data_IF_262769740446
#
_entry.id   IF_262769740446
#
_cell.length_a   1.000
_cell.length_b   1.000
_cell.length_c   1.000
_cell.angle_alpha   90.00
_cell.angle_beta   90.00
_cell.angle_gamma   90.00
#
_symmetry.space_group_name_H-M   'P 1'
#
loop_
_entity.id
_entity.type
_entity.pdbx_description
1 polymer ?
#
# COMPACT_ATOMS: atom_id res chain seq x y z
N UNK A 1 -16.55 20.24 28.68
CA UNK A 1 -16.92 19.38 28.03
C UNK A 1 -16.01 18.73 26.94
N UNK A 2 -15.22 17.91 27.06
CA UNK A 2 -14.11 17.81 25.81
C UNK A 2 -15.05 17.46 24.45
N UNK A 3 -14.66 18.29 23.78
CA UNK A 3 -14.96 17.78 22.14
C UNK A 3 -14.57 16.62 21.62
N UNK A 4 -16.04 15.86 21.44
CA UNK A 4 -15.36 14.23 20.77
C UNK A 4 -14.45 14.75 19.32
N UNK A 5 -13.45 14.28 19.19
CA UNK A 5 -12.45 14.50 18.00
C UNK A 5 -13.44 13.49 17.56
N UNK A 6 -14.13 14.00 16.20
CA UNK A 6 -14.61 13.38 14.49
C UNK A 6 -13.35 12.24 14.42
N UNK A 7 -13.67 11.13 14.15
CA UNK A 7 -12.66 10.34 13.44
C UNK A 7 -12.94 10.51 12.50
N UNK A 8 -12.25 11.18 11.06
CA UNK A 8 -12.49 10.75 9.71
C UNK A 8 -11.46 9.06 9.07
N UNK A 9 -12.89 8.37 9.90
CA UNK A 9 -12.74 6.79 9.90
C UNK A 9 -12.02 6.39 8.13
N UNK A 10 -10.88 5.92 8.12
CA UNK A 10 -10.29 4.94 7.12
C UNK A 10 -11.21 3.83 6.86
N UNK A 11 -11.69 3.78 5.59
CA UNK A 11 -12.41 2.77 5.36
C UNK A 11 -11.62 1.82 4.39
N UNK A 12 -11.98 0.57 4.62
CA UNK A 12 -11.22 -0.38 5.10
C UNK A 12 -9.73 -0.81 5.80
N UNK A 13 -9.95 -0.52 6.63
CA UNK A 13 -8.92 -1.29 7.33
C UNK A 13 -9.65 -2.45 7.68
N UNK A 14 -8.35 -3.79 7.44
CA UNK A 14 -9.23 -5.17 7.73
C UNK A 14 -8.63 -5.70 9.56
N UNK A 15 -9.90 -4.67 9.96
CA UNK A 15 -10.15 -5.50 11.24
C UNK A 15 -11.05 -6.92 11.27
N UNK A 16 -10.36 -8.01 11.01
CA UNK A 16 -10.19 -9.39 11.49
C UNK A 16 -10.69 -9.67 12.96
N UNK A 17 -11.89 -9.56 12.64
CA UNK A 17 -12.85 -9.58 13.89
C UNK A 17 -12.75 -9.05 15.18
N UNK A 18 -13.88 -7.76 15.47
CA UNK A 18 -13.90 -7.25 16.95
C UNK A 18 -14.50 -7.95 17.98
N UNK A 19 -14.75 -9.22 18.08
CA UNK A 19 -15.65 -9.95 18.17
C UNK A 19 -14.72 -11.19 19.11
N UNK A 20 -13.64 -11.63 19.17
CA UNK A 20 -13.19 -12.72 19.83
C UNK A 20 -12.13 -12.40 20.33
N UNK A 21 -11.40 -12.62 21.54
CA UNK A 21 -10.78 -12.20 22.59
C UNK A 21 -9.45 -11.89 22.39
N UNK A 22 -9.06 -11.89 20.99
CA UNK A 22 -7.60 -11.70 20.49
C UNK A 22 -7.11 -9.83 20.39
N UNK A 23 -6.17 -9.79 20.52
CA UNK A 23 -5.67 -8.06 20.42
C UNK A 23 -5.69 -7.70 19.15
N UNK A 24 -6.08 -6.76 18.45
CA UNK A 24 -5.31 -6.27 17.38
C UNK A 24 -3.95 -6.20 17.00
N UNK A 25 -4.07 -7.93 16.27
CA UNK A 25 -3.08 -8.05 15.63
C UNK A 25 -2.91 -8.79 14.20
N UNK A 26 -2.06 -8.73 13.24
CA UNK A 26 -1.93 -8.90 11.85
C UNK A 26 -1.48 -10.47 11.60
N UNK A 27 -1.73 -11.42 10.57
CA UNK A 27 -1.69 -12.61 10.76
C UNK A 27 -0.42 -13.12 10.16
N UNK A 28 0.37 -13.81 10.70
CA UNK A 28 1.43 -14.41 9.68
C UNK A 28 1.21 -15.96 8.83
N UNK A 29 0.79 -16.58 8.08
CA UNK A 29 0.77 -17.20 7.35
C UNK A 29 1.80 -17.92 6.90
N UNK A 30 2.11 -19.57 6.51
CA UNK A 30 3.41 -19.89 5.90
C UNK A 30 2.81 -21.04 5.48
N UNK A 31 3.24 -21.41 4.01
CA UNK A 31 3.08 -22.59 3.28
C UNK A 31 4.31 -22.78 2.24
N UNK A 32 3.98 -24.50 2.10
CA UNK A 32 5.54 -24.80 1.16
C UNK A 32 5.27 -24.82 -0.06
N UNK A 33 4.27 -24.35 -0.36
CA UNK A 33 3.73 -23.58 -2.22
C UNK A 33 2.90 -22.36 -2.03
N UNK A 34 3.35 -21.79 -3.53
CA UNK A 34 2.61 -20.51 -3.17
C UNK A 34 1.13 -20.28 -3.15
N UNK A 35 0.37 -21.61 -3.45
CA UNK A 35 -1.30 -21.59 -3.39
C UNK A 35 -1.77 -22.49 -2.37
N UNK A 36 -0.61 -22.17 -1.51
CA UNK A 36 -1.12 -23.03 -0.33
C UNK A 36 -1.16 -24.37 -0.07
N UNK A 37 -1.74 -25.36 1.06
CA UNK A 37 -2.89 -24.13 2.20
C UNK A 37 -1.73 -23.55 2.91
N UNK A 38 -2.35 -22.84 3.46
CA UNK A 38 -1.53 -21.95 4.46
C UNK A 38 -1.69 -22.27 5.73
N UNK A 39 -0.89 -22.19 6.31
CA UNK A 39 -0.60 -22.54 8.11
C UNK A 39 -0.80 -21.51 8.93
N UNK A 40 -1.77 -20.39 9.57
CA UNK A 40 -1.40 -19.69 10.17
C UNK A 40 -0.09 -19.68 11.76
N UNK A 41 0.44 -19.00 11.85
CA UNK A 41 1.85 -19.09 12.67
C UNK A 41 1.27 -18.46 14.02
N UNK A 42 1.28 -16.75 13.68
CA UNK A 42 1.33 -16.15 14.77
C UNK A 42 -0.06 -14.55 14.80
N UNK A 43 0.16 -14.36 15.69
CA UNK A 43 -0.36 -12.61 15.23
C UNK A 43 0.27 -11.34 16.23
N UNK A 44 0.55 -10.90 15.83
CA UNK A 44 1.11 -9.32 16.97
C UNK A 44 1.09 -8.28 16.30
N UNK A 45 1.34 -7.15 17.21
CA UNK A 45 1.57 -5.32 16.93
C UNK A 45 3.15 -5.57 16.99
N UNK A 46 3.55 -5.10 15.44
CA UNK A 46 5.10 -4.99 15.18
C UNK A 46 5.85 -3.78 16.44
N UNK A 47 5.99 -4.17 16.80
CA UNK A 47 6.99 -2.72 18.18
C UNK A 47 5.91 -2.44 18.97
N UNK A 48 4.35 -3.00 19.14
CA UNK A 48 3.86 -2.45 19.99
C UNK A 48 2.52 -1.87 19.38
N UNK A 49 2.64 -1.32 17.93
CA UNK A 49 1.99 -0.12 17.41
C UNK A 49 1.17 -1.15 16.77
N UNK A 50 -0.13 -0.72 16.58
CA UNK A 50 -1.47 -0.63 15.65
C UNK A 50 -1.17 -0.98 14.33
N UNK A 51 -1.34 -1.52 13.60
CA UNK A 51 -0.99 -2.40 12.21
C UNK A 51 -2.58 -2.46 11.20
N UNK A 52 -3.22 -1.61 10.80
CA UNK A 52 -4.12 -1.76 9.80
C UNK A 52 -3.61 -1.98 8.94
N UNK A 53 -3.87 -0.82 7.65
CA UNK A 53 -3.56 -1.31 5.99
C UNK A 53 -2.31 -1.20 5.85
N UNK A 54 -1.43 -2.42 4.85
CA UNK A 54 -0.91 -2.76 4.61
C UNK A 54 -0.12 -2.94 3.68
N UNK A 55 1.28 -3.54 3.35
CA UNK A 55 2.24 -3.82 2.32
C UNK A 55 3.51 -4.47 2.97
N UNK A 56 3.68 -5.78 2.38
CA UNK A 56 5.12 -6.43 2.24
C UNK A 56 6.20 -5.84 1.31
N UNK A 57 7.26 -5.74 1.41
CA UNK A 57 8.33 -5.21 0.30
C UNK A 57 9.81 -6.21 0.70
N UNK A 58 10.17 -6.99 -0.27
CA UNK A 58 11.47 -7.38 -0.41
C UNK A 58 12.52 -6.49 -1.09
N UNK A 59 13.80 -6.20 -0.58
CA UNK A 59 14.18 -5.33 -1.22
C UNK A 59 15.71 -6.10 -1.87
N UNK A 60 16.70 -5.95 -2.62
CA UNK A 60 17.70 -6.52 -3.71
C UNK A 60 18.30 -7.61 -2.49
N UNK A 61 18.74 -6.67 -1.19
CA UNK A 61 19.60 -7.65 -0.41
C UNK A 61 18.87 -8.48 -0.08
N UNK A 62 17.82 -8.71 0.22
CA UNK A 62 16.71 -9.82 0.81
C UNK A 62 16.26 -9.32 2.22
N UNK A 63 16.36 -8.75 2.23
CA UNK A 63 15.89 -8.03 3.38
C UNK A 63 14.34 -7.92 3.18
N UNK A 64 13.52 -7.97 3.68
CA UNK A 64 11.55 -7.74 3.95
C UNK A 64 11.50 -6.49 5.27
N UNK A 65 10.22 -6.17 4.62
CA UNK A 65 9.87 -4.87 5.67
C UNK A 65 8.57 -4.71 5.48
N UNK A 66 7.69 -4.51 6.16
CA UNK A 66 6.39 -4.21 6.67
C UNK A 66 6.02 -2.61 6.69
N UNK A 67 5.47 -2.30 5.97
CA UNK A 67 4.58 -0.70 6.26
C UNK A 67 3.41 -1.19 6.18
N UNK A 68 2.57 0.26 7.26
CA UNK A 68 1.67 -0.40 7.84
C UNK A 68 1.25 1.06 8.47
N UNK A 69 -0.20 1.21 8.25
CA UNK A 69 -0.97 2.49 8.83
C UNK A 69 -1.09 2.03 10.35
N UNK A 70 -0.70 2.44 11.87
CA UNK A 70 -0.85 2.70 12.60
C UNK A 70 -1.18 4.43 13.64
N UNK A 71 -1.05 4.26 15.00
CA UNK A 71 -1.67 5.29 15.39
C UNK A 71 -3.36 5.97 15.20
N UNK A 72 -4.37 4.94 15.15
CA UNK A 72 -5.74 4.95 14.53
C UNK A 72 -5.32 6.16 12.66
N UNK A 73 -4.41 5.47 12.28
CA UNK A 73 -4.31 5.47 10.72
C UNK A 73 -3.80 6.89 10.54
N UNK A 74 -3.54 7.34 11.50
CA UNK A 74 -2.56 9.06 11.80
C UNK A 74 -1.19 8.91 11.37
N UNK A 75 0.11 7.47 11.77
CA UNK A 75 0.96 7.83 11.29
C UNK A 75 0.89 6.68 10.20
N UNK A 76 2.19 6.57 9.43
CA UNK A 76 2.37 5.32 7.90
C UNK A 76 4.08 5.05 9.01
N UNK A 77 4.59 3.95 9.23
CA UNK A 77 5.38 3.32 9.69
C UNK A 77 6.01 2.30 8.61
N UNK A 78 7.18 1.75 8.81
CA UNK A 78 7.94 0.65 8.37
C UNK A 78 9.03 -0.03 9.30
N UNK A 79 8.78 -1.14 9.25
CA UNK A 79 9.09 -2.02 10.41
C UNK A 79 10.09 -3.10 9.27
N UNK A 80 11.77 -3.65 9.56
CA UNK A 80 12.22 -4.47 9.32
C UNK A 80 12.06 -5.89 10.05
N UNK A 81 11.45 -7.23 8.68
CA UNK A 81 11.31 -8.10 9.56
C UNK A 81 12.72 -9.10 9.88
N UNK A 82 12.32 -10.06 10.68
CA UNK A 82 13.45 -11.05 10.67
C UNK A 82 13.76 -12.12 9.73
N UNK A 83 15.28 -12.87 9.63
CA UNK A 83 15.37 -13.26 8.13
C UNK A 83 14.74 -14.29 7.76
N UNK A 84 13.67 -14.94 8.90
CA UNK A 84 12.52 -16.14 8.13
C UNK A 84 11.34 -15.20 7.93
N UNK A 85 11.11 -13.53 7.99
CA UNK A 85 10.24 -12.81 7.79
C UNK A 85 8.73 -12.98 8.80
N UNK A 86 9.20 -13.43 10.00
CA UNK A 86 7.59 -14.14 10.61
C UNK A 86 7.54 -12.89 11.67
N UNK A 87 8.59 -12.10 12.13
CA UNK A 87 8.51 -11.53 13.50
C UNK A 87 8.78 -9.97 12.56
N UNK A 88 8.70 -8.89 13.28
CA UNK A 88 8.90 -7.86 13.27
C UNK A 88 10.49 -7.49 14.25
N UNK A 89 11.64 -6.79 13.38
CA UNK A 89 12.55 -6.26 14.14
C UNK A 89 12.57 -5.04 15.20
N UNK A 90 13.14 -4.35 15.99
CA UNK A 90 13.66 -3.08 16.62
C UNK A 90 13.69 -2.02 15.80
N UNK A 91 13.99 -2.13 14.28
CA UNK A 91 14.64 -1.47 13.14
C UNK A 91 13.09 -1.01 12.64
N UNK A 92 12.82 0.16 13.18
CA UNK A 92 11.70 0.35 13.11
C UNK A 92 11.36 2.09 12.33
N UNK A 93 10.75 2.74 11.73
CA UNK A 93 10.92 4.18 11.34
C UNK A 93 9.48 4.53 11.17
N UNK A 94 8.85 6.19 11.75
CA UNK A 94 8.12 6.43 11.77
C UNK A 94 8.27 7.15 10.23
N UNK A 95 7.59 7.44 8.88
CA UNK A 95 7.32 7.79 7.72
C UNK A 95 7.00 8.87 7.87
N UNK A 96 5.88 9.50 7.93
CA UNK A 96 4.99 10.52 8.22
C UNK A 96 3.33 10.34 8.67
N UNK A 97 3.35 11.69 9.06
CA UNK A 97 1.74 11.69 10.04
C UNK A 97 0.75 12.23 9.77
N UNK A 98 0.19 11.75 8.55
CA UNK A 98 -0.75 12.11 7.35
C UNK A 98 -2.31 11.77 7.11
N UNK A 99 -2.62 10.68 8.44
CA UNK A 99 -3.60 10.28 7.11
C UNK A 99 -3.30 9.36 6.17
N UNK A 100 -2.83 8.40 6.04
CA UNK A 100 -2.27 7.68 4.49
C UNK A 100 -2.56 6.00 5.04
N UNK A 101 -3.13 5.54 4.20
CA UNK A 101 -3.45 4.18 4.20
C UNK A 101 -3.11 3.69 2.92
N UNK A 102 -3.75 2.19 2.35
CA UNK A 102 -3.20 1.75 1.30
C UNK A 102 -2.18 1.64 0.87
N UNK A 103 -1.07 1.42 1.61
CA UNK A 103 0.17 1.67 0.95
C UNK A 103 0.43 0.43 -0.24
N UNK A 104 1.18 1.19 -1.51
CA UNK A 104 1.57 0.36 -2.32
C UNK A 104 3.01 0.71 -2.91
N UNK A 105 4.21 -0.18 -2.29
CA UNK A 105 5.61 0.61 -2.54
C UNK A 105 6.50 -0.11 -3.65
N UNK A 106 7.04 0.21 -4.14
CA UNK A 106 7.81 -0.30 -5.30
C UNK A 106 9.79 0.42 -5.28
N UNK A 107 10.19 -0.18 -5.95
CA UNK A 107 11.57 0.50 -5.86
C UNK A 107 11.92 0.37 -7.93
N UNK A 108 12.99 1.80 -8.16
CA UNK A 108 13.55 1.78 -9.87
C UNK A 108 14.27 2.68 -9.47
N UNK A 109 15.46 2.29 -9.99
CA UNK A 109 16.66 3.25 -10.13
C UNK A 109 17.10 3.67 -8.81
N UNK A 110 17.07 2.41 -7.85
CA UNK A 110 18.10 2.79 -6.86
C UNK A 110 17.08 4.01 -5.28
N UNK A 111 15.61 4.33 -6.06
CA UNK A 111 14.84 5.35 -5.16
C UNK A 111 13.33 4.26 -4.67
N UNK A 112 12.71 4.52 -3.60
CA UNK A 112 11.77 3.59 -3.25
C UNK A 112 10.42 4.60 -3.72
N UNK A 113 9.33 4.37 -3.81
CA UNK A 113 8.02 5.13 -4.29
C UNK A 113 6.94 3.97 -3.63
N UNK A 114 6.55 5.02 -2.86
CA UNK A 114 5.51 4.80 -2.19
C UNK A 114 4.12 5.69 -2.31
N UNK A 115 2.91 4.73 -3.20
CA UNK A 115 1.92 5.49 -3.65
C UNK A 115 0.53 4.87 -2.57
N UNK A 116 -0.35 6.03 -1.83
CA UNK A 116 -0.76 5.68 -0.32
C UNK A 116 -2.25 6.44 -1.10
N UNK A 117 -3.57 5.90 -0.28
CA UNK A 117 -4.59 7.08 -0.11
C UNK A 117 -4.83 7.63 1.05
N UNK A 118 -5.83 8.95 1.19
CA UNK A 118 -6.07 9.02 2.20
C UNK A 118 -7.67 8.66 2.88
N UNK A 119 -7.24 9.05 4.45
CA UNK A 119 -8.52 8.26 5.06
C UNK A 119 -9.81 8.88 4.77
N UNK A 120 -10.70 8.44 3.71
CA UNK A 120 -12.00 8.83 3.64
C UNK A 120 -12.97 7.58 3.72
N UNK A 121 -13.13 6.60 4.58
CA UNK A 121 -13.67 5.58 4.39
C UNK A 121 -13.93 4.82 3.16
N UNK A 122 -15.58 4.58 2.63
CA UNK A 122 -15.34 4.16 1.53
C UNK A 122 -15.31 4.87 0.32
N UNK A 123 -15.10 6.32 0.70
CA UNK A 123 -14.72 6.86 -0.34
C UNK A 123 -13.97 6.86 -1.27
N UNK A 124 -13.55 7.10 -2.65
CA UNK A 124 -12.33 7.23 -3.10
C UNK A 124 -12.22 8.72 -3.42
N UNK A 125 -10.19 8.98 -3.13
CA UNK A 125 -10.00 10.33 -2.60
C UNK A 125 -8.36 10.33 -3.20
N UNK A 126 -8.11 11.03 -3.26
CA UNK A 126 -6.94 12.03 -4.22
C UNK A 126 -5.51 10.91 -3.72
N UNK A 127 -4.97 10.03 -4.14
CA UNK A 127 -3.33 9.35 -4.16
C UNK A 127 -2.58 10.28 -4.24
N UNK A 128 -1.74 10.17 -3.56
CA UNK A 128 -0.15 10.44 -2.96
C UNK A 128 0.88 9.88 -3.58
N UNK A 129 2.10 9.70 -4.25
CA UNK A 129 3.03 9.56 -3.90
C UNK A 129 4.11 10.23 -3.10
N UNK A 130 5.24 9.57 -2.72
CA UNK A 130 6.05 9.83 -1.87
C UNK A 130 7.69 9.32 -2.15
N UNK A 131 8.94 9.22 -2.42
CA UNK A 131 9.85 9.45 -2.88
C UNK A 131 11.04 8.93 -1.77
N UNK A 132 11.63 7.96 -1.59
CA UNK A 132 12.87 8.24 -0.59
C UNK A 132 13.97 7.15 -1.21
N UNK A 133 15.66 7.54 -0.91
CA UNK A 133 16.71 6.62 -0.90
C UNK A 133 16.79 6.03 0.00
N UNK A 134 15.98 5.97 1.06
CA UNK A 134 16.22 4.28 1.94
C UNK A 134 14.47 4.43 2.12
N UNK A 135 14.22 2.97 2.69
CA UNK A 135 12.89 2.38 2.93
C UNK A 135 12.70 3.28 4.18
N UNK A 136 13.99 3.68 5.01
CA UNK A 136 13.34 4.21 6.37
C UNK A 136 13.21 5.91 6.15
N UNK A 137 13.44 5.82 4.78
CA UNK A 137 13.17 8.04 5.04
C UNK A 137 14.48 8.32 5.02
N UNK A 138 14.69 9.57 4.73
CA UNK A 138 13.27 10.67 4.73
C UNK A 138 12.52 10.44 3.73
N UNK A 139 11.47 10.32 3.82
CA UNK A 139 10.22 10.18 2.53
C UNK A 139 10.09 11.88 2.23
N UNK A 140 9.87 12.41 0.80
CA UNK A 140 9.92 13.75 0.28
C UNK A 140 8.32 13.33 -0.36
N UNK A 141 7.42 14.07 -0.38
CA UNK A 141 5.95 13.88 -1.06
C UNK A 141 6.22 14.45 -2.09
N UNK A 142 6.01 14.04 -3.37
CA UNK A 142 5.79 14.21 -4.81
C UNK A 142 4.57 14.53 -5.31
N UNK A 143 3.93 14.53 -4.34
CA UNK A 143 2.02 15.09 -5.05
C UNK A 143 1.30 13.90 -5.61
N UNK A 144 0.48 14.00 -6.45
CA UNK A 144 -0.54 13.20 -7.03
C UNK A 144 0.06 12.71 -8.11
N UNK A 145 -0.19 11.16 -8.42
CA UNK A 145 0.61 11.21 -9.81
C UNK A 145 -0.36 10.77 -10.59
N UNK A 146 -1.43 10.71 -10.26
CA UNK A 146 -2.77 10.37 -11.17
C UNK A 146 -2.72 11.38 -12.20
N UNK A 147 -3.49 11.33 -13.56
CA UNK A 147 -3.51 12.15 -14.53
C UNK A 147 -4.88 11.20 -15.06
N UNK A 148 -5.90 12.31 -15.86
CA UNK A 148 -7.12 12.08 -16.45
C UNK A 148 -8.38 11.92 -16.01
N UNK A 149 -9.45 12.19 -15.95
CA UNK A 149 -10.38 11.95 -15.91
C UNK A 149 -10.83 11.57 -14.15
N UNK A 150 -11.58 11.91 -13.26
CA UNK A 150 -11.02 11.68 -12.46
C UNK A 150 -10.16 10.74 -11.12
N UNK A 151 -9.01 11.78 -11.53
CA UNK A 151 -7.56 12.23 -11.07
C UNK A 151 -7.41 12.06 -9.77
N UNK A 152 -8.60 12.92 -9.22
CA UNK A 152 -8.75 13.52 -7.64
C UNK A 152 -9.19 12.29 -7.04
N UNK A 153 -10.15 11.00 -7.50
CA UNK A 153 -10.50 10.44 -6.78
C UNK A 153 -10.02 8.82 -7.32
N UNK A 154 -8.51 9.13 -7.93
CA UNK A 154 -7.99 7.72 -8.49
C UNK A 154 -8.25 6.86 -9.35
N UNK A 155 -9.13 7.27 -10.13
CA UNK A 155 -10.26 6.89 -10.85
C UNK A 155 -10.78 5.93 -10.15
N UNK A 156 -11.89 6.67 -9.06
CA UNK A 156 -12.66 5.44 -8.19
C UNK A 156 -11.96 4.42 -7.39
N UNK A 157 -10.62 4.35 -7.63
CA UNK A 157 -10.12 3.29 -6.74
C UNK A 157 -9.27 3.76 -5.88
N UNK A 158 -8.92 2.80 -4.97
CA UNK A 158 -7.93 3.34 -3.34
C UNK A 158 -6.89 2.22 -4.20
N UNK A 159 -5.41 2.54 -3.68
CA UNK A 159 -4.52 1.58 -4.17
C UNK A 159 -3.93 0.72 -3.72
N UNK A 160 -3.73 -0.56 -3.81
CA UNK A 160 -3.39 -1.68 -3.43
C UNK A 160 -1.93 -2.68 -3.76
N UNK A 161 -1.41 -2.42 -4.71
CA UNK A 161 -0.38 -3.14 -4.68
C UNK A 161 0.04 -1.96 -6.29
N UNK A 162 1.65 -2.05 -6.12
CA UNK A 162 2.45 -1.83 -8.17
C UNK A 162 3.17 -2.88 -8.23
N UNK A 163 2.53 -3.66 -8.93
CA UNK A 163 3.54 -5.03 -9.57
C UNK A 163 4.70 -4.87 -10.53
N UNK A 164 5.91 -5.08 -10.48
CA UNK A 164 6.99 -5.11 -11.42
C UNK A 164 6.80 -6.32 -12.21
N UNK A 165 6.76 -5.98 -13.81
CA UNK A 165 6.73 -7.02 -14.63
C UNK A 165 7.74 -7.96 -14.87
N UNK A 166 7.68 -8.98 -14.33
CA UNK A 166 8.84 -10.08 -15.04
C UNK A 166 9.23 -10.05 -16.15
N UNK A 167 10.53 -9.84 -16.31
CA UNK A 167 10.74 -10.05 -17.43
C UNK A 167 10.61 -8.83 -18.88
N UNK A 168 10.24 -7.62 -18.18
CA UNK A 168 10.38 -6.25 -18.60
C UNK A 168 10.88 -5.74 -17.43
N UNK A 169 11.72 -5.34 -17.57
CA UNK A 169 12.74 -4.30 -16.76
C UNK A 169 11.97 -2.76 -17.06
N UNK A 170 11.90 -2.07 -15.56
CA UNK A 170 11.49 -0.79 -16.04
C UNK A 170 9.86 -0.42 -16.44
N UNK A 171 9.06 -1.64 -16.20
CA UNK A 171 7.47 -1.50 -16.29
C UNK A 171 6.94 -2.42 -15.12
N UNK A 172 5.74 -1.38 -14.55
CA UNK A 172 4.97 -1.34 -13.55
C UNK A 172 3.61 -1.52 -13.93
N UNK A 173 3.06 -2.14 -12.71
CA UNK A 173 1.32 -1.71 -12.97
C UNK A 173 1.03 -1.62 -11.85
N UNK A 174 0.42 -0.50 -11.55
CA UNK A 174 -0.67 0.23 -9.82
C UNK A 174 -1.81 -0.38 -10.36
N UNK A 175 -1.80 -1.33 -9.32
CA UNK A 175 -3.49 -1.94 -9.17
C UNK A 175 -4.07 -1.19 -7.81
N UNK A 176 -5.49 -1.07 -8.28
CA UNK A 176 -6.14 -0.69 -7.34
C UNK A 176 -7.31 -1.35 -7.08
N UNK A 177 -8.42 -1.00 -5.72
CA UNK A 177 -9.48 -2.01 -5.50
C UNK A 177 -10.12 -0.37 -5.92
N UNK A 178 -11.98 -0.84 -6.37
CA UNK A 178 -12.91 0.01 -6.91
C UNK A 178 -13.87 -0.86 -6.16
N UNK A 179 -13.91 -0.16 -4.75
CA UNK A 179 -14.87 -0.87 -3.58
C UNK A 179 -16.54 -0.59 -3.90
N UNK A 180 -16.92 -1.45 -4.06
CA UNK A 180 -18.72 -1.75 -3.91
C UNK A 180 -18.90 -1.78 -2.11
N UNK A 181 -19.53 -0.75 -1.32
CA UNK A 181 -19.51 -1.19 0.20
C UNK A 181 -21.36 -2.28 0.24
N UNK A 182 -21.79 -2.04 -0.75
CA UNK A 182 -22.96 -2.84 -0.91
C UNK A 182 -22.78 -3.80 -0.77
N UNK A 183 -21.77 -4.61 -2.04
CA UNK A 183 -21.58 -6.09 -2.70
C UNK A 183 -19.91 -6.35 -2.72
N UNK A 184 -19.54 -6.35 -1.38
CA UNK A 184 -17.60 -6.20 -1.49
C UNK A 184 -17.55 -7.21 -2.31
N UNK A 185 -17.85 -8.51 -2.68
CA UNK A 185 -17.33 -9.33 -3.34
C UNK A 185 -17.53 -9.39 -4.95
N UNK A 186 -18.40 -8.05 -5.19
CA UNK A 186 -18.35 -7.30 -6.60
C UNK A 186 -17.84 -6.11 -6.83
N UNK A 187 -16.66 -5.73 -6.04
CA UNK A 187 -15.88 -5.40 -6.08
C UNK A 187 -15.20 -5.10 -7.28
N UNK A 188 -14.47 -3.95 -8.16
CA UNK A 188 -13.84 -3.85 -9.78
C UNK A 188 -12.40 -3.68 -8.84
N UNK A 189 -11.51 -4.20 -10.37
CA UNK A 189 -9.91 -3.96 -10.27
C UNK A 189 -10.14 -2.53 -11.07
N UNK A 190 -9.24 -2.18 -10.71
CA UNK A 190 -8.38 -1.05 -11.58
C UNK A 190 -6.99 -1.27 -11.45
N UNK A 191 -6.30 -1.54 -13.34
CA UNK A 191 -5.32 -1.79 -13.21
C UNK A 191 -4.63 -0.78 -14.17
N UNK A 192 -3.38 -0.07 -14.09
CA UNK A 192 -2.90 0.55 -15.21
C UNK A 192 -1.79 1.00 -15.18
N UNK A 193 -1.22 1.13 -16.31
CA UNK A 193 0.62 1.25 -15.94
C UNK A 193 1.07 2.06 -15.71
N UNK A 194 2.06 2.10 -14.91
CA UNK A 194 2.96 3.27 -14.71
C UNK A 194 3.83 3.65 -15.69
N UNK A 195 4.07 5.10 -15.55
CA UNK A 195 4.72 6.10 -16.49
C UNK A 195 5.56 6.47 -15.94
N UNK A 196 6.96 7.12 -15.90
CA UNK A 196 7.94 8.31 -15.56
C UNK A 196 8.08 9.55 -15.96
N UNK A 197 7.92 10.42 -15.45
CA UNK A 197 7.94 11.89 -16.04
C UNK A 197 9.22 12.52 -14.88
N UNK A 198 10.10 12.68 -15.41
CA UNK A 198 11.83 12.96 -14.43
C UNK A 198 12.13 12.42 -13.38
N UNK A 199 11.50 11.19 -13.50
CA UNK A 199 11.51 9.63 -12.47
C UNK A 199 10.09 9.81 -11.77
N UNK A 200 9.09 10.48 -11.70
CA UNK A 200 8.24 10.70 -10.84
C UNK A 200 7.06 10.05 -11.34
N UNK A 201 6.16 8.41 -10.73
CA UNK A 201 5.64 7.89 -11.45
C UNK A 201 4.29 8.49 -11.76
N UNK A 202 3.80 8.25 -12.84
CA UNK A 202 2.43 9.04 -13.51
C UNK A 202 1.49 7.60 -13.52
N UNK A 203 0.78 8.12 -13.40
CA UNK A 203 -0.69 6.90 -13.51
C UNK A 203 -1.73 7.22 -14.38
N UNK A 204 -1.82 7.36 -15.68
CA UNK A 204 -2.83 7.70 -16.97
C UNK A 204 -3.76 6.89 -17.03
N UNK A 205 -5.28 7.78 -16.68
CA UNK A 205 -6.45 6.91 -17.26
C UNK A 205 -6.07 6.33 -18.53
N UNK A 206 -6.50 5.00 -18.95
CA UNK A 206 -6.80 4.61 -20.41
C UNK A 206 -7.92 3.46 -19.88
N UNK A 207 -8.39 3.98 -21.34
CA UNK A 207 -9.77 2.83 -20.95
C UNK A 207 -9.35 1.46 -21.27
N UNK A 208 -7.89 1.27 -22.10
CA UNK A 208 -7.24 -0.44 -22.54
C UNK A 208 -5.93 -0.06 -23.05
N UNK A 209 -5.27 -1.03 -22.43
CA UNK A 209 -4.04 -0.86 -22.67
C UNK A 209 -3.36 -2.39 -22.74
N UNK A 210 -2.03 -2.47 -23.04
CA UNK A 210 -1.50 -3.88 -23.25
C UNK A 210 -0.17 -3.73 -22.88
N UNK A 211 0.23 -4.96 -22.02
CA UNK A 211 1.58 -4.83 -21.49
C UNK A 211 2.90 -4.84 -23.24
N UNK A 212 1.89 -5.46 -24.30
CA UNK A 212 3.51 -5.66 -25.35
C UNK A 212 2.60 -4.77 -26.50
N UNK A 213 1.90 -3.42 -26.45
CA UNK A 213 1.85 -2.59 -27.30
C UNK A 213 3.16 -1.44 -26.74
N UNK A 214 4.09 -2.03 -28.10
CA UNK A 214 5.13 -1.31 -28.13
C UNK A 214 4.87 0.02 -27.81
N UNK A 215 6.05 0.81 -26.34
CA UNK A 215 5.71 1.95 -25.90
C UNK A 215 6.36 2.90 -27.04
N UNK A 216 4.66 3.28 -27.58
CA UNK A 216 4.77 4.27 -27.90
C UNK A 216 3.40 5.26 -27.67
N UNK A 217 4.43 5.91 -26.23
CA UNK A 217 3.60 6.65 -25.65
C UNK A 217 1.90 6.89 -24.96
N UNK A 218 1.91 6.28 -24.04
CA UNK A 218 0.46 7.45 -23.23
C UNK A 218 0.88 8.63 -22.79
#
# INVERSE_FOLDING_TARGET
>A
MTPKRSSTSCGFTWNWREKDTTPPGREWPVSATPAGPYRFVSSFRPNGNMSRDMTLFVDEDGSAYQMYSSRDNYDLRVVKLSHDYLTATTQDSLLFSSHREAPALFKRNNRYYLITSGCTGWDPNEATVHEASSVFGPWKLLGDPMQGPSAKTTFGGQSTYVQPIQGKPDTFLFMADRWNPKDLKDSRYLWLPVSFEKDQPIIRWTDQWDLNAGTKGY
#
